data_IF_447469911599
#
_entry.id   IF_447469911599
#
_cell.length_a   1.000
_cell.length_b   1.000
_cell.length_c   1.000
_cell.angle_alpha   90.00
_cell.angle_beta   90.00
_cell.angle_gamma   90.00
#
_symmetry.space_group_name_H-M   'P 1'
#
loop_
_entity.id
_entity.type
_entity.pdbx_description
1 polymer ?
#
# COMPACT_ATOMS: atom_id res chain seq x y z
N UNK A 1 22.76 9.73 7.80
CA UNK A 1 21.95 8.57 8.29
C UNK A 1 21.33 8.93 9.85
N UNK A 2 20.33 8.28 10.00
CA UNK A 2 19.89 8.72 11.62
C UNK A 2 19.50 7.28 11.92
N UNK A 3 20.11 7.83 13.24
CA UNK A 3 20.25 6.75 14.57
C UNK A 3 19.40 6.66 15.06
N UNK A 4 19.07 5.39 16.07
CA UNK A 4 18.00 5.58 17.02
C UNK A 4 18.84 5.97 18.36
N UNK A 5 18.52 6.93 18.95
CA UNK A 5 18.96 7.72 20.09
C UNK A 5 17.92 6.87 21.82
N UNK A 6 18.35 6.09 22.44
CA UNK A 6 17.24 6.09 23.84
C UNK A 6 18.02 7.59 24.59
N UNK A 7 16.47 7.50 25.22
CA UNK A 7 17.01 8.48 26.19
C UNK A 7 16.18 8.46 27.73
N UNK A 8 16.18 8.68 28.27
CA UNK A 8 15.62 8.06 30.04
C UNK A 8 14.91 9.46 30.25
N UNK A 9 13.81 9.67 30.08
CA UNK A 9 12.76 11.27 30.50
C UNK A 9 11.44 10.51 31.20
N UNK A 10 11.77 11.39 32.64
CA UNK A 10 10.30 11.24 33.59
C UNK A 10 9.14 11.09 32.58
N UNK A 11 8.36 10.24 32.97
CA UNK A 11 7.66 9.74 32.24
C UNK A 11 6.10 10.63 32.42
N UNK A 12 5.97 11.24 33.19
CA UNK A 12 5.29 12.72 33.44
C UNK A 12 5.23 13.77 32.76
N UNK A 13 7.06 13.93 32.02
CA UNK A 13 7.11 15.02 31.26
C UNK A 13 6.80 14.75 30.09
N UNK A 14 6.73 13.46 29.53
CA UNK A 14 6.70 12.53 27.98
C UNK A 14 4.72 13.33 28.27
N UNK A 15 3.99 12.53 29.12
CA UNK A 15 2.60 12.80 28.64
C UNK A 15 2.32 14.09 28.68
N UNK A 16 3.02 15.09 29.83
CA UNK A 16 1.96 16.45 29.77
C UNK A 16 3.19 17.23 28.27
N UNK A 17 3.95 16.33 28.00
CA UNK A 17 4.40 17.11 26.30
C UNK A 17 3.15 17.06 25.37
N UNK A 18 3.13 15.48 25.20
CA UNK A 18 2.34 14.84 24.53
C UNK A 18 1.06 15.43 24.60
N UNK A 19 0.34 15.78 25.60
CA UNK A 19 -0.57 16.64 26.12
C UNK A 19 -1.51 17.75 25.59
N UNK A 20 -0.28 18.67 25.47
CA UNK A 20 0.23 19.85 25.16
C UNK A 20 0.61 20.07 23.25
N UNK A 21 0.33 18.68 22.52
CA UNK A 21 0.84 18.36 21.45
C UNK A 21 2.05 18.55 21.01
N UNK A 22 3.11 18.83 21.72
CA UNK A 22 4.38 18.19 21.30
C UNK A 22 4.83 17.00 21.06
N UNK A 23 5.36 17.63 19.60
CA UNK A 23 6.09 15.65 19.07
C UNK A 23 7.77 15.78 19.77
N UNK A 24 7.37 14.86 20.48
CA UNK A 24 8.98 14.65 20.94
C UNK A 24 10.19 14.67 20.41
N UNK A 25 10.19 13.82 19.03
CA UNK A 25 11.03 13.32 18.38
C UNK A 25 11.61 14.74 17.35
N UNK A 26 10.92 15.54 16.93
CA UNK A 26 11.11 17.18 16.82
C UNK A 26 11.55 17.84 17.64
N UNK A 27 10.73 17.78 18.87
CA UNK A 27 11.63 18.58 20.56
C UNK A 27 13.14 18.69 20.47
N UNK A 28 13.60 17.01 20.30
CA UNK A 28 14.58 16.59 20.80
C UNK A 28 15.82 16.87 19.75
N UNK A 29 15.49 17.00 18.38
CA UNK A 29 16.04 17.03 17.20
C UNK A 29 16.58 18.43 17.32
N UNK A 30 15.20 19.28 17.52
CA UNK A 30 15.96 20.62 17.52
C UNK A 30 16.71 21.30 18.73
N UNK A 31 16.32 20.75 19.90
CA UNK A 31 17.45 20.61 20.88
C UNK A 31 18.93 20.32 20.66
N UNK A 32 19.30 18.93 19.67
CA UNK A 32 19.86 19.02 19.72
C UNK A 32 20.90 19.98 18.55
N UNK A 33 20.41 20.30 17.76
CA UNK A 33 21.17 20.95 16.98
C UNK A 33 21.22 22.61 17.41
N UNK A 34 20.21 23.15 17.85
CA UNK A 34 20.28 24.02 19.12
C UNK A 34 22.10 23.84 19.67
N UNK A 35 22.04 22.72 20.51
CA UNK A 35 23.03 22.46 21.25
C UNK A 35 24.66 22.14 20.43
N UNK A 36 24.85 21.68 19.49
CA UNK A 36 25.70 21.61 18.74
C UNK A 36 25.91 22.68 17.58
N UNK A 37 25.08 23.20 17.55
CA UNK A 37 24.85 24.45 16.62
C UNK A 37 26.20 25.57 16.88
N UNK A 38 26.20 25.76 18.47
CA UNK A 38 27.29 26.52 18.98
C UNK A 38 26.76 28.21 18.58
N UNK A 39 26.00 28.94 19.41
CA UNK A 39 25.24 30.25 19.26
C UNK A 39 24.96 30.74 18.16
N UNK A 40 23.45 30.52 18.64
CA UNK A 40 22.51 31.23 17.36
C UNK A 40 22.09 32.25 18.94
N UNK A 41 22.24 33.60 18.67
CA UNK A 41 22.34 34.51 19.78
C UNK A 41 20.80 34.61 19.52
N UNK A 42 19.71 34.54 20.59
CA UNK A 42 18.57 34.84 20.74
C UNK A 42 17.69 36.52 20.43
N UNK A 43 18.71 36.92 19.24
CA UNK A 43 18.92 38.49 18.91
C UNK A 43 18.41 38.49 17.97
N UNK A 44 18.63 37.42 17.08
CA UNK A 44 18.24 37.40 15.61
C UNK A 44 16.76 36.78 15.41
N UNK A 45 15.40 37.89 15.47
CA UNK A 45 14.07 37.58 15.23
C UNK A 45 14.46 38.07 13.55
N UNK A 46 15.23 36.78 13.19
CA UNK A 46 14.85 36.37 11.72
C UNK A 46 12.98 36.44 11.41
N UNK A 47 12.44 37.07 11.33
CA UNK A 47 11.56 36.87 10.88
C UNK A 47 11.49 35.47 10.17
N UNK A 48 11.33 34.25 10.59
CA UNK A 48 11.28 32.99 10.46
C UNK A 48 9.93 32.92 9.16
N UNK A 49 10.23 33.09 7.84
CA UNK A 49 9.06 33.62 7.25
C UNK A 49 8.37 31.89 6.69
N UNK A 50 7.69 31.72 7.80
CA UNK A 50 6.58 30.96 8.53
C UNK A 50 5.61 31.27 7.20
N UNK A 51 4.93 30.79 6.34
CA UNK A 51 4.37 31.49 5.45
C UNK A 51 3.03 31.15 6.50
N UNK A 52 2.04 32.28 6.32
CA UNK A 52 0.71 32.40 6.61
C UNK A 52 -0.78 31.40 5.95
N UNK A 53 0.26 31.47 4.74
CA UNK A 53 0.00 30.79 3.49
C UNK A 53 0.29 29.29 3.35
N UNK A 54 -0.62 28.38 2.09
CA UNK A 54 -0.03 27.22 1.74
C UNK A 54 0.94 28.01 0.80
N UNK A 55 2.33 27.99 0.49
CA UNK A 55 3.05 28.70 -0.95
C UNK A 55 2.63 27.94 -2.03
N UNK A 56 2.93 28.49 -3.32
CA UNK A 56 2.38 27.77 -4.36
C UNK A 56 3.43 26.89 -4.82
N UNK A 57 2.55 25.60 -5.21
CA UNK A 57 3.24 24.34 -5.26
C UNK A 57 4.43 24.53 -6.33
N UNK A 58 4.40 25.41 -7.42
CA UNK A 58 5.43 25.59 -8.53
C UNK A 58 6.90 25.69 -7.59
N UNK A 59 6.86 26.48 -6.56
CA UNK A 59 8.46 26.79 -5.24
C UNK A 59 8.60 25.79 -5.14
N UNK A 60 8.22 24.79 -4.48
CA UNK A 60 8.64 23.64 -4.16
C UNK A 60 8.57 21.86 -5.04
N UNK A 61 7.89 22.03 -6.13
CA UNK A 61 7.78 20.88 -6.97
C UNK A 61 8.69 20.30 -6.72
N UNK A 62 9.89 20.47 -7.41
CA UNK A 62 11.14 19.55 -7.62
C UNK A 62 11.53 19.11 -6.31
N UNK A 63 11.52 19.71 -5.50
CA UNK A 63 11.89 18.97 -3.51
C UNK A 63 10.44 18.53 -3.04
N UNK A 64 10.11 18.62 -3.46
CA UNK A 64 8.68 17.83 -3.20
C UNK A 64 8.82 16.20 -3.68
N UNK A 65 8.38 16.46 -5.43
CA UNK A 65 9.16 15.09 -5.69
C UNK A 65 9.71 14.54 -5.16
N UNK A 66 11.13 14.92 -5.08
CA UNK A 66 12.51 14.06 -4.73
C UNK A 66 11.85 13.65 -2.97
N UNK A 67 11.34 14.76 -2.25
CA UNK A 67 11.08 13.97 -1.08
C UNK A 67 9.70 12.57 -1.28
N UNK A 68 8.61 12.85 -2.44
CA UNK A 68 8.11 11.54 -1.98
C UNK A 68 8.70 10.29 -2.99
N UNK A 69 9.56 10.54 -3.34
CA UNK A 69 10.16 9.31 -3.57
C UNK A 69 10.89 8.53 -2.31
N UNK A 70 11.81 9.57 -1.73
CA UNK A 70 12.43 8.92 -0.39
C UNK A 70 11.34 8.47 0.52
N UNK A 71 9.77 8.60 0.49
CA UNK A 71 9.00 7.88 0.70
C UNK A 71 8.72 6.35 0.73
N UNK A 72 8.72 5.81 -0.64
CA UNK A 72 9.12 4.67 -1.13
C UNK A 72 7.52 4.76 -2.03
N UNK A 73 7.08 5.50 -2.01
CA UNK A 73 5.82 5.48 -3.02
C UNK A 73 5.65 5.30 -4.55
N UNK A 74 4.62 4.50 -4.85
CA UNK A 74 4.75 4.31 -6.32
C UNK A 74 4.89 5.24 -7.11
N UNK A 75 5.71 5.12 -8.16
CA UNK A 75 5.60 6.30 -9.06
C UNK A 75 4.44 6.70 -9.78
N UNK A 76 3.46 5.90 -9.92
CA UNK A 76 2.01 6.54 -10.52
C UNK A 76 1.49 7.32 -9.28
N UNK A 77 1.13 7.03 -8.02
CA UNK A 77 1.14 7.77 -6.76
C UNK A 77 1.45 9.16 -6.52
N UNK A 78 2.98 8.91 -6.95
CA UNK A 78 3.60 10.33 -6.71
C UNK A 78 3.57 11.05 -7.84
N UNK A 79 3.46 10.55 -9.34
CA UNK A 79 2.75 11.33 -10.14
C UNK A 79 1.34 11.94 -10.24
N UNK A 80 0.10 12.01 -9.66
CA UNK A 80 -1.18 12.00 -9.36
C UNK A 80 -1.24 13.09 -8.23
N UNK A 81 -0.18 12.82 -7.23
CA UNK A 81 -0.11 14.05 -5.97
C UNK A 81 0.40 15.89 -6.89
N UNK A 82 1.26 14.99 -7.49
CA UNK A 82 2.18 16.00 -8.22
C UNK A 82 1.46 16.87 -9.32
N UNK A 83 0.37 15.96 -10.29
CA UNK A 83 -0.74 16.50 -11.27
C UNK A 83 -1.62 17.46 -10.44
N UNK A 84 -1.96 16.93 -9.26
CA UNK A 84 -3.00 17.27 -8.65
C UNK A 84 -2.70 18.91 -7.80
N UNK A 85 -1.51 18.80 -7.56
CA UNK A 85 -0.98 20.09 -6.99
C UNK A 85 -0.85 21.14 -7.55
N UNK A 86 -0.18 20.49 -9.06
CA UNK A 86 -0.10 21.50 -10.11
C UNK A 86 -1.42 22.12 -10.62
N UNK A 87 -2.14 21.52 -10.84
CA UNK A 87 -3.44 21.70 -10.93
C UNK A 87 -4.44 22.99 -9.67
N UNK A 88 -4.19 22.61 -8.73
CA UNK A 88 -4.79 23.53 -7.42
C UNK A 88 -3.95 24.17 -7.18
N UNK A 89 -2.62 24.13 -6.46
CA UNK A 89 -1.82 25.08 -6.11
C UNK A 89 -0.56 26.08 -6.64
N UNK A 90 -1.62 26.78 -7.48
CA UNK A 90 -0.93 28.11 -8.76
C UNK A 90 -0.73 29.03 -8.22
N UNK A 91 -0.93 29.43 -6.71
CA UNK A 91 -0.77 30.73 -6.25
C UNK A 91 -0.32 30.37 -4.35
N UNK A 92 0.24 30.85 -3.60
CA UNK A 92 -0.44 31.01 -2.42
C UNK A 92 -1.44 31.10 -1.75
N UNK A 93 -2.43 29.86 -1.31
CA UNK A 93 -3.00 30.04 -0.80
C UNK A 93 -3.48 30.77 0.56
N UNK A 94 -4.70 30.73 1.40
CA UNK A 94 -5.12 31.52 2.35
C UNK A 94 -5.79 30.90 3.04
N UNK A 95 -6.56 29.58 2.50
CA UNK A 95 -7.57 29.35 2.85
C UNK A 95 -7.82 28.40 1.87
N UNK A 96 -8.74 27.44 1.80
CA UNK A 96 -9.22 26.00 0.64
C UNK A 96 -10.64 26.13 0.68
N UNK A 97 -10.98 26.18 -0.43
CA UNK A 97 -12.70 25.99 -0.85
C UNK A 97 -13.33 25.24 -0.52
N UNK A 98 -14.51 25.02 -0.23
CA UNK A 98 -15.36 23.99 0.68
C UNK A 98 -15.52 23.06 -0.02
N UNK A 99 -15.34 23.02 -1.74
CA UNK A 99 -15.84 21.97 -3.18
C UNK A 99 -14.63 21.55 -3.27
N UNK A 100 -13.59 20.68 -2.43
CA UNK A 100 -12.09 19.98 -2.37
C UNK A 100 -12.29 19.12 -3.36
N UNK A 101 -11.95 18.14 -4.22
CA UNK A 101 -12.11 16.76 -3.93
C UNK A 101 -11.31 15.71 -3.41
N UNK A 102 -11.56 14.84 -3.34
CA UNK A 102 -11.05 13.29 -2.24
C UNK A 102 -9.49 13.74 -2.66
N UNK A 103 -9.05 13.65 -4.03
CA UNK A 103 -7.80 14.00 -4.97
C UNK A 103 -6.60 14.89 -3.60
N UNK A 104 -7.51 15.94 -4.19
CA UNK A 104 -6.87 17.68 -4.05
C UNK A 104 -6.68 17.56 -2.15
N UNK A 105 -7.75 17.05 -1.18
CA UNK A 105 -7.63 16.90 -0.01
C UNK A 105 -6.64 16.01 0.24
N UNK A 106 -6.32 14.97 -0.25
CA UNK A 106 -5.39 13.59 -0.16
C UNK A 106 -3.84 14.40 -0.54
N UNK A 107 -3.60 15.37 -1.36
CA UNK A 107 -2.44 15.94 -2.25
C UNK A 107 -1.82 16.38 -1.19
N UNK A 108 -2.52 17.78 -0.81
CA UNK A 108 -2.81 19.13 -0.49
C UNK A 108 -2.48 18.66 1.40
N UNK A 109 -2.78 17.37 1.29
CA UNK A 109 -2.26 16.80 3.13
C UNK A 109 -0.73 16.39 2.78
N UNK A 110 -0.88 15.75 2.22
CA UNK A 110 0.49 15.50 1.51
C UNK A 110 1.52 16.24 1.44
N UNK A 111 1.49 17.79 1.08
CA UNK A 111 2.21 18.51 0.65
C UNK A 111 2.56 19.41 1.65
N UNK A 112 1.28 19.66 2.72
CA UNK A 112 1.35 19.92 4.30
C UNK A 112 2.21 19.64 4.93
N UNK A 113 2.03 18.11 4.75
CA UNK A 113 3.33 17.42 5.46
C UNK A 113 4.79 17.42 5.49
N UNK A 114 5.06 17.66 3.59
CA UNK A 114 6.35 18.14 3.09
C UNK A 114 6.73 19.51 3.46
N UNK A 115 5.96 20.47 3.61
CA UNK A 115 6.48 21.95 4.13
C UNK A 115 6.89 22.05 5.50
N UNK A 116 5.75 21.80 6.65
CA UNK A 116 6.07 21.60 7.71
C UNK A 116 7.40 20.51 8.22
N UNK A 117 7.71 19.58 7.92
CA UNK A 117 8.90 18.72 7.66
C UNK A 117 9.70 19.41 7.68
N UNK A 118 9.66 20.61 6.33
CA UNK A 118 11.25 21.60 6.06
C UNK A 118 11.04 22.69 6.68
N UNK A 119 9.96 23.30 8.31
CA UNK A 119 9.72 24.09 8.81
C UNK A 119 9.40 25.39 8.02
N UNK A 120 8.78 25.11 6.93
CA UNK A 120 8.35 25.99 5.69
C UNK A 120 6.81 26.70 6.51
N UNK A 121 6.15 26.06 7.16
CA UNK A 121 4.79 26.42 7.98
C UNK A 121 4.61 25.76 9.07
N UNK A 122 4.09 26.88 9.86
CA UNK A 122 3.65 26.17 11.34
C UNK A 122 2.58 25.22 11.75
N UNK A 123 2.97 24.61 12.77
CA UNK A 123 1.73 23.74 12.87
C UNK A 123 0.71 24.00 12.93
N UNK A 124 0.24 25.84 13.86
CA UNK A 124 -0.97 25.94 13.61
C UNK A 124 -1.85 26.23 12.37
N UNK A 125 -0.80 26.84 11.18
CA UNK A 125 -1.07 26.46 10.14
C UNK A 125 -1.48 25.22 9.37
N UNK A 126 -0.90 24.56 9.68
CA UNK A 126 -1.13 23.01 9.36
C UNK A 126 -2.11 22.51 9.76
N UNK A 127 -2.68 22.40 11.26
CA UNK A 127 -3.53 22.18 11.73
C UNK A 127 -5.16 23.09 11.41
N UNK A 128 -5.10 24.42 11.18
CA UNK A 128 -5.94 25.14 10.72
C UNK A 128 -6.41 24.06 8.94
N UNK A 129 -5.70 24.05 8.31
CA UNK A 129 -5.81 23.09 6.80
C UNK A 129 -6.58 22.34 7.12
N UNK A 130 -5.54 21.20 7.69
CA UNK A 130 -5.63 19.61 7.95
C UNK A 130 -7.20 19.84 8.78
N UNK A 131 -8.01 20.59 9.35
CA UNK A 131 -9.12 20.58 10.10
C UNK A 131 -10.28 20.51 8.83
N UNK A 132 -10.06 21.43 7.58
CA UNK A 132 -10.52 21.62 6.37
C UNK A 132 -10.47 20.42 5.09
N UNK A 133 -9.62 19.64 5.42
CA UNK A 133 -9.28 19.06 3.98
C UNK A 133 -9.78 17.59 5.01
N UNK A 134 -11.04 17.14 4.90
CA UNK A 134 -11.40 15.89 5.45
C UNK A 134 -10.86 14.40 4.90
N UNK A 135 -10.89 13.54 6.00
CA UNK A 135 -9.97 12.00 5.24
C UNK A 135 -11.61 11.22 4.72
N UNK A 136 -11.62 11.07 3.75
CA UNK A 136 -12.73 10.85 3.51
C UNK A 136 -12.74 9.21 3.63
N UNK A 137 -13.31 8.45 4.71
CA UNK A 137 -13.67 7.57 5.26
C UNK A 137 -14.43 6.19 4.20
N UNK A 138 -13.51 5.10 3.55
CA UNK A 138 -14.19 4.55 2.52
C UNK A 138 -15.16 3.82 3.44
N UNK A 139 -16.20 3.49 2.67
CA UNK A 139 -17.47 2.67 2.98
C UNK A 139 -17.05 1.11 2.82
N UNK A 140 -17.22 0.21 3.97
CA UNK A 140 -16.54 -1.26 3.32
C UNK A 140 -17.48 -1.40 2.86
N UNK A 141 -16.80 -2.24 1.71
CA UNK A 141 -17.62 -2.83 0.26
C UNK A 141 -17.62 -4.25 0.88
N UNK A 142 -18.73 -4.58 1.34
CA UNK A 142 -19.25 -5.86 1.73
C UNK A 142 -20.13 -7.53 0.58
N UNK A 143 -19.79 -6.33 -0.88
CA UNK A 143 -19.76 -7.87 -1.99
C UNK A 143 -18.89 -8.40 -2.00
N UNK A 144 -19.00 -9.87 -1.68
CA UNK A 144 -18.89 -11.15 -2.15
C UNK A 144 -19.18 -11.42 -3.39
N UNK A 145 -18.58 -11.84 -4.63
CA UNK A 145 -19.24 -12.86 -5.51
C UNK A 145 -19.66 -14.30 -5.25
N UNK A 146 -20.32 -14.92 -6.48
CA UNK A 146 -20.88 -16.58 -5.99
C UNK A 146 -19.58 -17.12 -6.81
N UNK A 147 -20.34 -18.04 -6.24
CA UNK A 147 -19.41 -19.12 -7.49
C UNK A 147 -19.44 -18.97 -9.13
N UNK A 148 -20.71 -19.00 -9.44
CA UNK A 148 -21.54 -18.33 -10.75
C UNK A 148 -21.44 -17.51 -11.30
N UNK A 149 -20.85 -16.39 -10.44
CA UNK A 149 -20.70 -15.05 -10.93
C UNK A 149 -18.96 -15.00 -11.27
N UNK A 150 -18.21 -16.36 -10.97
CA UNK A 150 -16.77 -16.15 -10.80
C UNK A 150 -16.66 -17.21 -12.29
N UNK A 151 -17.38 -18.23 -11.80
CA UNK A 151 -17.64 -18.83 -13.27
C UNK A 151 -18.06 -18.30 -14.12
N UNK A 152 -18.69 -17.27 -14.46
CA UNK A 152 -19.53 -16.87 -15.69
C UNK A 152 -18.21 -15.92 -16.06
N UNK A 153 -17.78 -14.78 -15.46
CA UNK A 153 -16.47 -14.31 -15.62
C UNK A 153 -15.78 -15.12 -16.33
N UNK A 154 -15.10 -15.86 -15.62
CA UNK A 154 -13.75 -16.96 -16.54
C UNK A 154 -14.64 -17.27 -17.90
N UNK A 155 -15.96 -17.67 -17.87
CA UNK A 155 -16.04 -18.22 -19.49
C UNK A 155 -16.71 -16.95 -20.05
N UNK A 156 -16.73 -15.81 -20.17
CA UNK A 156 -16.18 -14.55 -20.96
C UNK A 156 -14.73 -14.27 -21.76
N UNK A 157 -14.14 -14.90 -21.24
CA UNK A 157 -13.04 -14.01 -21.06
C UNK A 157 -12.19 -15.24 -22.54
N UNK A 158 -11.97 -14.52 -23.48
CA UNK A 158 -11.82 -14.98 -24.92
C UNK A 158 -10.40 -15.55 -25.17
N UNK A 159 -9.48 -14.34 -24.54
CA UNK A 159 -8.03 -14.25 -24.44
C UNK A 159 -7.13 -15.61 -23.71
N UNK A 160 -6.66 -16.50 -23.48
CA UNK A 160 -6.10 -17.40 -23.06
C UNK A 160 -4.92 -17.16 -22.16
N UNK A 161 -4.63 -16.00 -22.12
CA UNK A 161 -3.58 -14.99 -21.25
C UNK A 161 -4.45 -14.59 -20.22
N UNK A 162 -5.59 -13.66 -20.53
CA UNK A 162 -6.70 -13.31 -19.35
C UNK A 162 -7.54 -14.22 -18.61
N UNK A 163 -7.58 -15.06 -19.28
CA UNK A 163 -7.82 -16.82 -18.48
C UNK A 163 -6.94 -17.35 -17.84
N UNK A 164 -5.37 -17.25 -18.24
CA UNK A 164 -4.79 -17.54 -17.18
C UNK A 164 -4.49 -16.96 -16.00
N UNK A 165 -4.16 -15.73 -16.18
CA UNK A 165 -4.46 -14.71 -15.38
C UNK A 165 -5.46 -14.48 -14.47
N UNK A 166 -6.58 -14.75 -14.71
CA UNK A 166 -7.56 -14.75 -13.83
C UNK A 166 -7.93 -15.93 -13.19
N UNK A 167 -7.58 -17.12 -13.91
CA UNK A 167 -7.54 -18.46 -13.07
C UNK A 167 -6.03 -18.47 -11.95
N UNK A 168 -5.10 -17.28 -12.11
CA UNK A 168 -4.12 -17.42 -11.18
C UNK A 168 -4.72 -16.31 -9.51
N UNK A 169 -5.07 -15.39 -10.18
CA UNK A 169 -5.78 -14.67 -9.61
C UNK A 169 -6.78 -15.49 -8.36
N UNK A 170 -7.78 -15.71 -9.16
CA UNK A 170 -8.95 -16.69 -8.36
C UNK A 170 -8.02 -17.74 -7.35
N UNK A 171 -7.02 -18.77 -7.62
CA UNK A 171 -6.51 -19.51 -7.12
C UNK A 171 -5.60 -19.25 -6.08
N UNK A 172 -5.42 -17.98 -6.06
CA UNK A 172 -3.96 -17.24 -5.17
C UNK A 172 -4.79 -16.38 -3.97
N UNK A 173 -5.89 -15.67 -4.51
CA UNK A 173 -5.98 -14.85 -4.24
C UNK A 173 -5.09 -13.11 -3.96
N UNK A 174 -3.74 -13.31 -4.94
CA UNK A 174 -2.59 -12.26 -4.94
C UNK A 174 -3.55 -10.82 -5.44
N UNK A 175 -2.87 -9.63 -4.97
CA UNK A 175 -3.21 -8.78 -5.47
C UNK A 175 -2.43 -8.81 -7.10
N UNK A 176 -3.52 -8.21 -8.32
CA UNK A 176 -3.29 -8.17 -9.43
C UNK A 176 -1.88 -7.49 -9.83
N UNK A 177 -1.46 -6.59 -8.75
CA UNK A 177 0.15 -5.51 -9.62
C UNK A 177 1.05 -6.68 -9.26
N UNK A 178 0.99 -7.31 -8.66
CA UNK A 178 2.10 -8.64 -7.68
C UNK A 178 1.87 -9.79 -8.82
N UNK A 179 1.12 -10.41 -9.12
CA UNK A 179 0.72 -11.24 -10.49
C UNK A 179 0.69 -10.85 -11.48
N UNK A 180 0.39 -9.78 -11.98
CA UNK A 180 1.05 -9.23 -13.26
C UNK A 180 2.40 -8.89 -13.26
N UNK A 181 3.13 -8.74 -12.50
CA UNK A 181 4.73 -8.36 -12.24
C UNK A 181 4.90 -9.76 -12.65
N UNK A 182 4.77 -11.28 -11.70
CA UNK A 182 4.79 -12.48 -11.40
C UNK A 182 4.99 -12.95 -13.01
N UNK A 183 4.25 -12.66 -13.74
CA UNK A 183 3.95 -12.97 -15.01
C UNK A 183 4.48 -12.49 -16.18
N UNK A 184 5.34 -11.03 -15.93
CA UNK A 184 5.84 -10.90 -16.79
C UNK A 184 7.38 -10.80 -16.27
N UNK A 185 7.75 -11.62 -15.32
CA UNK A 185 9.48 -11.39 -14.71
C UNK A 185 9.40 -13.05 -14.52
N UNK A 186 8.71 -13.88 -14.88
CA UNK A 186 8.32 -15.44 -14.82
C UNK A 186 9.77 -16.07 -15.13
N UNK A 187 9.92 -16.52 -13.73
CA UNK A 187 11.56 -17.68 -13.75
C UNK A 187 11.28 -18.86 -13.17
N UNK A 188 11.31 -19.81 -14.58
CA UNK A 188 10.84 -21.71 -13.79
C UNK A 188 11.54 -21.74 -12.39
N UNK A 189 12.68 -21.63 -12.20
CA UNK A 189 13.67 -21.59 -10.88
C UNK A 189 12.91 -21.03 -9.51
N UNK A 190 12.00 -19.89 -9.87
CA UNK A 190 11.42 -19.66 -8.29
C UNK A 190 10.07 -20.45 -7.97
N UNK A 191 9.41 -21.28 -9.23
CA UNK A 191 8.66 -22.12 -8.43
C UNK A 191 9.02 -23.82 -8.48
N UNK A 192 8.27 -23.47 -7.03
CA UNK A 192 8.13 -24.86 -6.51
C UNK A 192 6.78 -25.58 -6.28
N UNK A 193 6.97 -26.77 -6.97
CA UNK A 193 6.00 -27.87 -7.26
C UNK A 193 5.64 -28.83 -6.19
N UNK A 194 4.73 -29.00 -5.73
CA UNK A 194 4.28 -30.30 -4.89
C UNK A 194 3.47 -31.07 -5.38
N UNK A 195 3.09 -32.14 -4.74
CA UNK A 195 1.92 -33.35 -5.36
C UNK A 195 0.55 -32.66 -6.17
N UNK A 196 0.00 -31.68 -5.57
CA UNK A 196 -1.47 -31.29 -5.81
C UNK A 196 -0.73 -29.82 -5.95
N UNK A 197 -0.36 -28.83 -5.37
CA UNK A 197 -0.14 -27.74 -6.13
C UNK A 197 1.43 -27.46 -6.37
N UNK A 198 1.50 -25.90 -6.69
CA UNK A 198 2.68 -25.13 -7.07
C UNK A 198 2.33 -24.23 -6.26
N UNK A 199 3.23 -23.66 -6.05
CA UNK A 199 3.45 -22.11 -5.39
C UNK A 199 5.48 -21.51 -6.19
N UNK A 200 4.79 -20.44 -6.61
CA UNK A 200 5.66 -19.45 -7.27
C UNK A 200 6.19 -18.21 -5.66
N UNK A 201 7.54 -18.21 -5.65
CA UNK A 201 8.37 -17.09 -4.77
C UNK A 201 8.10 -16.07 -4.99
N UNK A 202 7.88 -15.02 -4.71
CA UNK A 202 7.75 -13.88 -4.75
C UNK A 202 8.38 -12.95 -4.44
N UNK A 203 8.76 -13.05 -3.42
CA UNK A 203 9.46 -12.11 -1.97
C UNK A 203 9.56 -10.20 -2.12
N UNK A 204 8.57 -10.06 -1.77
CA UNK A 204 7.95 -8.35 -2.84
C UNK A 204 7.35 -8.35 -0.94
N UNK A 205 8.25 -7.02 -0.43
CA UNK A 205 7.77 -6.59 0.85
C UNK A 205 7.32 -4.99 0.40
N UNK A 206 6.42 -4.65 0.35
CA UNK A 206 5.68 -2.68 0.44
C UNK A 206 5.21 -2.52 1.29
N UNK A 207 5.77 -1.69 2.32
CA UNK A 207 5.85 -0.77 3.84
C UNK A 207 5.20 -2.31 4.38
N UNK A 208 4.33 -2.13 5.25
CA UNK A 208 3.63 -3.23 6.28
C UNK A 208 3.12 -4.46 5.30
N UNK A 209 3.16 -4.72 4.08
CA UNK A 209 2.88 -5.63 3.21
C UNK A 209 3.36 -6.55 2.75
N UNK A 210 3.52 -7.62 2.88
CA UNK A 210 4.53 -9.01 2.46
C UNK A 210 3.91 -10.07 1.51
N UNK A 211 3.96 -10.70 0.33
CA UNK A 211 3.87 -11.59 -0.08
C UNK A 211 4.90 -12.37 -0.66
N UNK A 212 4.88 -13.54 0.01
CA UNK A 212 6.12 -14.31 -0.63
C UNK A 212 5.75 -15.77 -1.45
N UNK A 213 4.74 -16.10 -1.54
CA UNK A 213 4.01 -17.12 -3.23
C UNK A 213 2.87 -16.26 -3.45
N UNK A 214 2.94 -17.21 -4.77
CA UNK A 214 1.70 -16.82 -5.69
C UNK A 214 1.54 -18.43 -5.33
N UNK A 215 0.16 -18.87 -4.76
CA UNK A 215 -0.43 -20.69 -4.54
C UNK A 215 -1.25 -20.71 -6.10
N UNK A 216 -0.93 -22.24 -6.67
CA UNK A 216 -1.76 -22.43 -7.44
C UNK A 216 -2.21 -24.04 -7.44
N UNK A 217 -3.21 -24.39 -8.43
CA UNK A 217 -2.96 -25.83 -8.56
C UNK A 217 -1.76 -26.48 -9.48
N UNK A 218 -1.59 -27.76 -9.25
CA UNK A 218 -0.16 -28.23 -10.00
C UNK A 218 -0.61 -28.24 -11.47
N UNK A 219 -1.68 -28.39 -11.90
CA UNK A 219 -2.17 -28.40 -13.42
C UNK A 219 -2.15 -26.74 -14.14
N UNK A 220 -1.70 -25.38 -13.16
CA UNK A 220 -1.74 -24.65 -13.68
C UNK A 220 -0.13 -24.67 -14.55
N UNK A 221 0.75 -25.38 -13.64
CA UNK A 221 1.97 -25.37 -14.07
C UNK A 221 2.48 -25.20 -15.30
N UNK A 222 1.75 -25.99 -16.76
CA UNK A 222 2.14 -25.76 -17.82
C UNK A 222 1.78 -24.61 -18.52
N UNK A 223 0.47 -23.99 -18.16
CA UNK A 223 0.00 -22.74 -18.53
C UNK A 223 1.28 -21.92 -18.01
N UNK A 224 1.85 -21.84 -16.74
CA UNK A 224 3.27 -20.51 -16.97
C UNK A 224 4.02 -20.50 -17.83
N UNK A 225 3.99 -19.00 -18.32
CA UNK A 225 5.58 -18.96 -19.11
C UNK A 225 5.59 -16.96 -18.92
N UNK A 226 6.65 -16.09 -19.50
CA UNK A 226 6.31 -14.77 -19.80
C UNK A 226 5.34 -14.44 -20.33
N UNK A 227 4.08 -13.27 -20.04
CA UNK A 227 3.24 -12.88 -20.49
C UNK A 227 3.35 -11.75 -20.45
N UNK A 228 3.69 -10.45 -21.41
CA UNK A 228 3.26 -9.03 -21.83
C UNK A 228 2.29 -8.19 -21.67
N UNK A 229 2.13 -8.00 -20.14
CA UNK A 229 0.49 -7.25 -20.09
C UNK A 229 0.66 -6.31 -19.31
N UNK A 230 0.12 -5.21 -19.20
CA UNK A 230 -0.32 -4.29 -17.83
C UNK A 230 -1.22 -4.68 -17.08
N UNK A 231 -0.81 -4.26 -15.93
CA UNK A 231 -2.30 -4.11 -14.73
C UNK A 231 -3.49 -3.53 -15.16
N UNK A 232 -3.30 -2.61 -16.03
CA UNK A 232 -4.47 -1.35 -16.41
C UNK A 232 -5.16 -2.44 -17.54
N UNK A 233 -4.59 -3.25 -18.32
CA UNK A 233 -5.35 -4.21 -19.55
C UNK A 233 -5.73 -4.96 -19.00
N UNK A 234 -5.11 -6.15 -17.67
CA UNK A 234 -5.64 -7.64 -17.38
C UNK A 234 -6.74 -6.75 -16.76
N UNK A 235 -6.98 -5.27 -15.98
CA UNK A 235 -8.03 -5.07 -14.82
C UNK A 235 -9.07 -4.51 -15.74
N UNK A 236 -9.04 -4.01 -16.92
CA UNK A 236 -9.55 -3.51 -17.71
C UNK A 236 -10.79 -4.87 -18.21
N UNK A 237 -9.56 -5.98 -19.19
CA UNK A 237 -9.86 -7.47 -19.76
C UNK A 237 -11.00 -7.70 -18.73
N UNK A 238 -10.66 -8.45 -17.27
CA UNK A 238 -11.54 -8.74 -16.15
C UNK A 238 -12.82 -7.84 -15.76
N UNK A 239 -12.27 -7.04 -15.67
CA UNK A 239 -13.79 -6.24 -15.70
C UNK A 239 -14.54 -5.85 -16.37
N UNK A 240 -14.48 -5.96 -17.88
CA UNK A 240 -15.68 -6.58 -19.21
C UNK A 240 -15.76 -7.56 -19.37
N UNK A 241 -15.78 -8.77 -18.29
CA UNK A 241 -16.13 -10.29 -18.00
C UNK A 241 -17.16 -10.36 -17.17
N UNK A 242 -17.23 -8.63 -16.61
CA UNK A 242 -18.38 -8.89 -15.54
C UNK A 242 -17.87 -8.80 -13.87
N UNK A 243 -16.74 -8.93 -13.63
CA UNK A 243 -16.27 -9.21 -12.58
C UNK A 243 -15.04 -8.14 -12.21
N UNK A 244 -14.61 -7.42 -11.35
CA UNK A 244 -13.82 -6.67 -11.25
C UNK A 244 -12.84 -7.60 -10.40
N UNK A 245 -11.39 -7.61 -10.76
CA UNK A 245 -10.49 -8.96 -10.01
C UNK A 245 -10.17 -8.43 -8.70
N UNK A 246 -10.34 -7.30 -7.72
CA UNK A 246 -10.51 -7.24 -6.59
C UNK A 246 -11.12 -8.15 -5.88
N UNK A 247 -12.26 -8.26 -6.54
CA UNK A 247 -13.64 -9.50 -5.51
C UNK A 247 -12.90 -11.17 -6.31
N UNK A 248 -12.11 -11.18 -6.57
CA UNK A 248 -11.48 -12.41 -6.98
C UNK A 248 -10.60 -12.93 -5.71
N UNK A 249 -9.92 -11.78 -4.98
CA UNK A 249 -9.76 -11.75 -3.85
C UNK A 249 -10.08 -11.88 -2.47
N UNK A 250 -11.26 -11.12 -2.40
CA UNK A 250 -12.63 -11.84 -1.69
C UNK A 250 -12.99 -12.77 -1.47
N UNK A 251 -13.14 -13.54 -2.94
CA UNK A 251 -14.01 -14.81 -3.01
C UNK A 251 -13.22 -15.78 -2.71
N UNK A 252 -11.90 -15.50 -2.69
CA UNK A 252 -10.33 -16.69 -2.70
C UNK A 252 -11.02 -16.82 -0.52
N UNK A 253 -10.61 -15.20 -0.64
CA UNK A 253 -10.32 -15.10 1.29
C UNK A 253 -11.36 -15.60 2.21
N UNK A 254 -12.86 -15.55 1.42
CA UNK A 254 -14.17 -16.45 2.14
C UNK A 254 -14.02 -17.86 1.54
N UNK A 255 -13.71 -18.59 0.46
CA UNK A 255 -13.58 -19.51 0.57
C UNK A 255 -12.40 -20.39 1.62
N UNK A 256 -11.18 -19.91 1.66
CA UNK A 256 -10.44 -20.12 2.65
C UNK A 256 -11.55 -20.10 3.89
N UNK A 257 -11.75 -19.35 4.71
CA UNK A 257 -12.61 -19.08 5.67
C UNK A 257 -13.69 -20.17 5.78
N UNK A 258 -14.80 -20.31 4.73
CA UNK A 258 -15.45 -21.31 4.49
C UNK A 258 -15.09 -22.73 4.89
N UNK A 259 -13.55 -23.08 4.13
CA UNK A 259 -12.86 -24.61 4.01
C UNK A 259 -12.06 -24.64 5.85
N UNK A 260 -12.48 -23.38 6.57
CA UNK A 260 -11.88 -23.71 7.84
C UNK A 260 -10.51 -23.46 7.95
N UNK A 261 -9.48 -22.82 7.11
CA UNK A 261 -8.56 -22.50 7.30
C UNK A 261 -8.30 -21.53 8.24
N UNK A 262 -7.70 -21.16 8.94
CA UNK A 262 -6.90 -20.21 10.40
C UNK A 262 -6.63 -19.09 9.53
N UNK A 263 -7.55 -17.76 9.72
CA UNK A 263 -7.49 -16.29 9.41
C UNK A 263 -5.89 -16.17 9.22
N UNK A 264 -5.07 -16.40 10.47
CA UNK A 264 -3.42 -15.91 10.03
C UNK A 264 -3.02 -16.83 9.16
N UNK A 265 -3.64 -18.27 8.43
CA UNK A 265 -2.39 -18.83 7.55
C UNK A 265 -3.54 -18.01 6.03
N UNK A 266 -4.36 -17.72 6.15
CA UNK A 266 -5.58 -17.31 5.09
C UNK A 266 -4.60 -15.80 4.40
N UNK A 267 -4.26 -15.19 5.64
CA UNK A 267 -3.87 -13.77 5.33
C UNK A 267 -2.58 -14.38 5.20
N UNK A 268 -1.66 -15.15 5.13
CA UNK A 268 -0.20 -15.49 5.01
C UNK A 268 -0.61 -16.04 3.48
N UNK A 269 -1.33 -16.86 3.35
CA UNK A 269 -1.69 -17.04 1.73
C UNK A 269 -1.91 -15.99 0.70
N UNK A 270 -2.92 -14.77 0.82
CA UNK A 270 -3.26 -13.85 -0.01
C UNK A 270 -1.86 -12.48 0.29
N UNK A 271 -0.82 -13.21 1.08
CA UNK A 271 0.13 -11.90 1.62
C UNK A 271 -0.60 -10.52 1.48
N UNK A 272 -1.01 -10.66 2.97
CA UNK A 272 -1.78 -9.98 3.89
C UNK A 272 -0.89 -9.70 5.55
N UNK A 273 -0.24 -10.80 5.48
CA UNK A 273 0.55 -10.94 6.69
C UNK A 273 1.48 -9.59 6.83
N UNK A 274 1.72 -9.29 8.15
CA UNK A 274 2.52 -8.56 8.63
C UNK A 274 4.01 -8.48 8.56
N UNK A 275 4.88 -7.42 8.22
CA UNK A 275 6.03 -7.78 7.95
C UNK A 275 7.12 -8.11 9.47
N UNK A 276 5.98 -7.81 10.07
CA UNK A 276 6.73 -7.62 11.22
C UNK A 276 6.51 -9.28 12.11
N UNK A 277 6.21 -10.08 11.48
CA UNK A 277 6.24 -11.37 11.68
C UNK A 277 7.96 -11.80 11.87
N UNK A 278 8.28 -12.34 12.77
CA UNK A 278 10.00 -12.70 12.63
C UNK A 278 10.23 -14.00 11.90
N UNK A 279 11.36 -14.07 11.14
CA UNK A 279 11.71 -15.03 10.26
C UNK A 279 11.40 -16.59 10.85
N UNK A 280 11.49 -16.49 11.97
CA UNK A 280 10.92 -18.29 12.35
C UNK A 280 9.68 -18.35 12.59
N UNK A 281 8.94 -17.41 12.71
CA UNK A 281 7.39 -17.58 12.47
C UNK A 281 7.01 -17.66 11.13
N UNK A 282 7.85 -17.14 10.24
CA UNK A 282 7.60 -17.16 8.59
C UNK A 282 7.73 -18.59 8.59
N UNK A 283 8.60 -19.55 8.45
CA UNK A 283 8.59 -20.79 8.41
C UNK A 283 7.84 -21.65 8.69
N UNK A 284 7.23 -21.52 9.80
CA UNK A 284 6.07 -22.59 10.33
C UNK A 284 5.08 -22.36 9.77
N UNK A 285 4.62 -20.78 9.25
CA UNK A 285 3.16 -20.06 8.59
C UNK A 285 3.43 -20.44 7.07
N UNK A 286 4.68 -20.93 6.52
CA UNK A 286 4.59 -21.51 4.78
C UNK A 286 4.84 -22.58 5.29
N UNK A 287 5.26 -23.63 5.98
CA UNK A 287 4.59 -25.01 6.16
C UNK A 287 2.88 -25.37 6.05
N UNK A 288 2.29 -24.30 7.08
CA UNK A 288 0.95 -24.52 7.76
C UNK A 288 0.15 -24.50 6.48
N UNK A 289 0.28 -22.91 5.59
CA UNK A 289 -0.03 -22.65 4.16
C UNK A 289 0.09 -23.83 3.40
N UNK A 290 0.98 -24.88 3.03
CA UNK A 290 1.48 -25.37 2.24
C UNK A 290 0.58 -26.40 2.77
N UNK A 291 0.65 -26.98 3.86
CA UNK A 291 -0.93 -28.49 4.79
C UNK A 291 -2.01 -27.57 3.85
N UNK A 292 -2.34 -26.34 4.64
CA UNK A 292 -4.01 -25.83 4.37
C UNK A 292 -4.24 -25.87 2.49
N UNK A 293 -3.63 -25.04 1.96
CA UNK A 293 -3.69 -25.30 0.35
C UNK A 293 -4.22 -26.77 -0.24
N UNK A 294 -2.94 -28.09 -0.10
CA UNK A 294 -2.74 -28.62 0.00
C UNK A 294 -4.16 -29.45 0.14
N UNK A 295 -5.04 -29.61 0.92
CA UNK A 295 -6.54 -29.74 1.22
C UNK A 295 -7.38 -29.29 0.74
N UNK A 296 -7.36 -27.57 0.43
CA UNK A 296 -8.55 -27.27 -0.22
C UNK A 296 -8.19 -27.68 -2.06
N UNK A 297 -7.36 -27.30 -2.13
CA UNK A 297 -6.64 -26.77 -3.56
C UNK A 297 -7.73 -27.97 -4.78
N UNK A 298 -8.14 -28.84 -4.33
CA UNK A 298 -9.11 -30.01 -5.23
C UNK A 298 -10.62 -29.52 -4.96
N UNK A 299 -11.50 -28.93 -4.03
CA UNK A 299 -12.48 -28.07 -4.16
C UNK A 299 -12.36 -26.82 -4.76
N UNK A 300 -11.15 -26.04 -4.41
CA UNK A 300 -10.92 -24.73 -5.09
C UNK A 300 -11.17 -24.88 -6.77
N UNK A 301 -10.77 -25.56 -7.14
CA UNK A 301 -10.66 -26.17 -8.71
C UNK A 301 -12.02 -26.17 -9.08
N UNK A 302 -13.08 -27.25 -8.76
CA UNK A 302 -13.94 -27.28 -9.10
C UNK A 302 -14.95 -25.91 -8.61
N UNK A 303 -14.81 -25.18 -8.09
CA UNK A 303 -15.66 -24.10 -7.63
C UNK A 303 -15.57 -23.17 -8.70
N UNK A 304 -14.03 -23.37 -10.05
CA UNK A 304 -13.55 -22.45 -10.61
C UNK A 304 -14.01 -23.23 -12.22
N UNK A 305 -13.47 -24.10 -12.31
CA UNK A 305 -13.47 -25.04 -13.97
C UNK A 305 -14.53 -25.80 -13.92
N UNK A 306 -15.37 -26.29 -12.85
CA UNK A 306 -16.78 -26.97 -12.80
C UNK A 306 -16.50 -28.18 -13.36
#
# INVERSE_FOLDING_TARGET
>A
MKKIVTLYVEEQLIQDGKAKGLNLSRFLESKLREFVGGNISLSDKHDSGMHQTIPAFSRHKRDYEKWLISQDLSYRYTKDLVNTLTGFIREDIGDIADNITDMQSVAVRSYLNYLSQKSLVSDELMARFKKKLPIKQSKPDNYIPSNDEVIGAYKQLKDKRFQTIFKLLAFSGARITELVKMVKEYEPSKLIVEEKFAKYQLHYNRGHKSSFYIYMPKEMVPELHKYYVHVDTVTHQISKSGLNPKYLRKWFYNFLIYNNVPEGVADFIEGRASATVGSMHYLSKAKQADYWYEQIVDGLKSSIIG
#
